data_IF_537022864399
#
_entry.id   IF_537022864399
#
_cell.length_a   1.000
_cell.length_b   1.000
_cell.length_c   1.000
_cell.angle_alpha   90.00
_cell.angle_beta   90.00
_cell.angle_gamma   90.00
#
_symmetry.space_group_name_H-M   'P 1'
#
loop_
_entity.id
_entity.type
_entity.pdbx_description
1 polymer ?
#
# COMPACT_ATOMS: atom_id res chain seq x y z
N UNK A 1 -5.20 11.60 -12.47
CA UNK A 1 -4.18 12.61 -12.94
C UNK A 1 -2.83 11.38 -13.66
N UNK A 2 -2.51 11.23 -14.67
CA UNK A 2 -1.52 10.59 -15.21
C UNK A 2 0.06 11.62 -14.73
N UNK A 3 1.02 11.12 -14.12
CA UNK A 3 2.40 11.55 -14.00
C UNK A 3 2.66 11.50 -15.48
N UNK A 4 3.39 12.28 -15.76
CA UNK A 4 4.17 12.35 -16.59
C UNK A 4 5.09 11.53 -16.77
N UNK A 5 5.28 10.54 -18.19
CA UNK A 5 6.65 9.69 -18.08
C UNK A 5 5.86 7.92 -17.58
N UNK A 6 4.93 8.02 -17.05
CA UNK A 6 4.34 6.71 -16.49
C UNK A 6 2.74 6.15 -17.15
N UNK A 7 2.98 5.09 -17.85
CA UNK A 7 1.95 4.20 -18.32
C UNK A 7 1.06 2.74 -17.30
N UNK A 8 0.05 3.49 -17.45
CA UNK A 8 -0.65 2.41 -16.42
C UNK A 8 -1.58 1.38 -16.84
N UNK A 9 -1.76 0.27 -17.52
CA UNK A 9 -2.27 -1.32 -17.68
C UNK A 9 -3.19 -1.23 -16.85
N UNK A 10 -4.44 -1.19 -16.21
CA UNK A 10 -4.90 -2.06 -15.29
C UNK A 10 -6.20 -2.57 -15.66
N UNK A 11 -6.32 -4.08 -15.12
CA UNK A 11 -7.21 -4.54 -15.48
C UNK A 11 -7.73 -4.94 -14.20
N UNK A 12 -9.04 -4.84 -14.22
CA UNK A 12 -10.01 -5.17 -12.99
C UNK A 12 -9.69 -4.87 -11.29
N UNK A 13 -9.00 -3.87 -11.13
CA UNK A 13 -8.30 -3.41 -10.09
C UNK A 13 -7.47 -4.34 -9.43
N UNK A 14 -6.58 -5.42 -10.04
CA UNK A 14 -6.48 -6.89 -10.03
C UNK A 14 -4.83 -7.17 -10.44
N UNK A 15 -4.79 -6.58 -11.89
CA UNK A 15 -3.15 -7.27 -12.53
C UNK A 15 -3.20 -5.64 -13.49
N UNK A 16 -1.91 -5.65 -13.09
CA UNK A 16 -1.55 -4.05 -13.04
C UNK A 16 0.09 -4.10 -14.58
N UNK A 17 0.09 -3.53 -15.45
CA UNK A 17 1.55 -3.14 -16.03
C UNK A 17 1.94 -1.81 -15.68
N UNK A 18 3.04 -1.61 -15.10
CA UNK A 18 3.74 -0.30 -14.93
C UNK A 18 4.74 -0.20 -15.77
N UNK A 19 4.42 0.44 -16.56
CA UNK A 19 6.33 1.60 -17.74
C UNK A 19 6.34 2.99 -17.21
N UNK A 20 7.77 3.12 -16.98
CA UNK A 20 8.20 4.30 -16.22
C UNK A 20 9.90 4.82 -16.95
N UNK A 21 9.82 5.59 -17.94
CA UNK A 21 10.72 6.23 -18.51
C UNK A 21 11.57 7.31 -17.80
N UNK A 22 11.35 7.74 -16.43
CA UNK A 22 12.40 8.17 -15.78
C UNK A 22 12.19 7.83 -14.42
N UNK A 23 13.59 7.76 -13.76
CA UNK A 23 12.91 7.64 -12.46
C UNK A 23 11.91 8.09 -11.82
N UNK A 24 11.26 6.93 -10.66
CA UNK A 24 10.16 7.60 -9.84
C UNK A 24 9.78 6.84 -8.45
N UNK A 25 9.48 7.59 -7.83
CA UNK A 25 9.79 7.47 -6.53
C UNK A 25 8.15 7.04 -6.13
N UNK A 26 7.41 5.86 -5.10
CA UNK A 26 6.33 5.63 -5.51
C UNK A 26 6.11 5.65 -3.61
N UNK A 27 5.11 6.50 -2.92
CA UNK A 27 4.81 5.50 -1.40
C UNK A 27 3.36 5.22 -1.91
N UNK A 28 3.25 4.10 -1.41
CA UNK A 28 1.68 3.95 -1.41
C UNK A 28 0.91 2.79 -0.30
N UNK A 29 0.11 2.74 0.08
CA UNK A 29 -0.29 1.90 1.17
C UNK A 29 -1.11 0.68 0.90
N UNK A 30 -0.59 -0.50 1.04
CA UNK A 30 -0.80 -2.41 0.37
C UNK A 30 -1.87 -2.72 0.88
N UNK A 31 -2.87 -2.46 1.00
CA UNK A 31 -4.21 -3.09 1.34
C UNK A 31 -4.22 -4.86 1.35
N UNK A 32 -4.02 -5.23 -0.09
CA UNK A 32 -4.20 -6.67 0.23
C UNK A 32 -2.64 -7.19 -0.35
N UNK A 33 -2.61 -8.48 -0.31
CA UNK A 33 -1.18 -8.87 -1.14
C UNK A 33 -0.92 -8.19 -2.36
N UNK A 34 0.85 -8.00 -2.64
CA UNK A 34 1.00 -7.40 -3.89
C UNK A 34 1.63 -8.27 -4.29
N UNK A 35 1.96 -9.35 -5.55
CA UNK A 35 2.67 -9.61 -6.22
C UNK A 35 3.97 -8.59 -7.27
N UNK A 36 5.01 -8.53 -7.39
CA UNK A 36 5.40 -7.99 -7.72
C UNK A 36 6.78 -8.55 -8.63
N UNK A 37 6.99 -8.29 -10.12
CA UNK A 37 7.65 -8.84 -10.81
C UNK A 37 8.92 -7.92 -12.32
N UNK A 38 9.99 -7.61 -12.03
CA UNK A 38 10.15 -6.84 -12.79
C UNK A 38 11.04 -7.21 -14.12
N UNK A 39 10.00 -6.98 -14.92
CA UNK A 39 10.25 -6.91 -16.62
C UNK A 39 10.95 -6.49 -17.31
N UNK A 40 11.40 -5.43 -16.63
CA UNK A 40 12.90 -4.00 -17.24
C UNK A 40 13.13 -3.57 -16.43
N UNK A 41 13.96 -2.71 -16.53
CA UNK A 41 14.92 -1.65 -15.61
C UNK A 41 15.01 -2.81 -14.09
N UNK A 42 14.83 -1.60 -13.41
CA UNK A 42 15.50 -1.99 -11.54
C UNK A 42 14.66 -1.00 -10.75
N UNK A 43 14.38 -1.94 -9.07
CA UNK A 43 13.54 -1.09 -8.71
C UNK A 43 14.38 -1.57 -7.41
N UNK A 44 14.07 -0.31 -6.23
CA UNK A 44 14.39 -0.20 -5.33
C UNK A 44 13.19 -0.09 -4.17
N UNK A 45 13.23 -1.31 -3.36
CA UNK A 45 12.39 -1.82 -2.20
C UNK A 45 13.06 -1.10 -0.93
N UNK A 46 12.47 -0.15 -0.15
CA UNK A 46 12.69 0.43 0.88
C UNK A 46 11.55 0.21 2.24
N UNK A 47 12.41 -0.10 3.16
CA UNK A 47 11.61 -0.63 4.50
C UNK A 47 12.45 0.20 5.38
N UNK A 48 11.65 0.18 6.46
CA UNK A 48 12.42 1.15 7.76
C UNK A 48 13.93 0.34 8.06
N UNK A 49 14.56 -1.00 7.68
CA UNK A 49 15.45 -1.62 7.91
C UNK A 49 16.34 -1.99 6.71
N UNK A 50 15.79 -1.91 5.87
CA UNK A 50 16.64 -2.07 4.52
C UNK A 50 16.45 -1.71 3.13
N UNK A 51 17.11 -1.41 2.34
CA UNK A 51 17.09 -1.13 0.82
C UNK A 51 17.24 -1.97 0.23
N UNK A 52 16.35 -3.00 -0.90
CA UNK A 52 17.15 -3.83 -1.25
C UNK A 52 16.44 -3.91 -2.91
N UNK A 53 17.72 -4.07 -4.14
CA UNK A 53 17.51 -3.50 -5.47
C UNK A 53 17.30 -5.02 -6.26
N UNK A 54 16.48 -4.51 -6.99
CA UNK A 54 16.09 -5.84 -7.73
C UNK A 54 16.34 -5.41 -9.23
N UNK A 55 16.51 -6.61 -9.92
CA UNK A 55 16.80 -6.32 -11.61
C UNK A 55 15.83 -6.97 -11.83
N UNK A 56 16.16 -7.47 -13.54
CA UNK A 56 14.99 -8.23 -14.58
C UNK A 56 14.49 -9.69 -14.03
N UNK A 57 13.61 -10.01 -13.86
CA UNK A 57 13.38 -11.92 -13.81
C UNK A 57 13.17 -11.57 -11.88
N UNK A 58 13.30 -11.12 -11.13
CA UNK A 58 13.67 -10.90 -10.24
C UNK A 58 11.80 -10.46 -9.36
N UNK A 59 11.42 -11.50 -8.52
CA UNK A 59 9.85 -11.03 -7.94
C UNK A 59 10.08 -10.89 -6.64
N UNK A 60 9.40 -9.88 -5.99
CA UNK A 60 8.95 -10.05 -4.46
C UNK A 60 7.23 -10.14 -4.17
N UNK A 61 7.34 -10.65 -2.99
CA UNK A 61 5.33 -10.22 -2.56
C UNK A 61 5.84 -9.34 -1.37
N UNK A 62 4.76 -8.12 -2.06
CA UNK A 62 4.45 -6.86 -0.83
C UNK A 62 3.12 -7.81 0.16
N UNK A 63 3.58 -7.60 1.35
CA UNK A 63 2.88 -8.31 2.61
C UNK A 63 1.23 -7.12 2.99
N UNK A 64 0.18 -7.45 2.80
CA UNK A 64 -1.00 -6.57 3.00
C UNK A 64 -0.72 -5.83 4.42
N UNK A 65 -1.50 -4.95 4.19
CA UNK A 65 -1.54 -3.75 5.71
C UNK A 65 -0.62 -3.17 5.93
N UNK A 66 0.25 -2.50 4.77
CA UNK A 66 1.81 -2.37 5.07
C UNK A 66 1.76 -1.00 4.24
N UNK A 67 2.72 -0.20 4.59
CA UNK A 67 3.78 0.64 3.55
C UNK A 67 4.82 0.42 2.87
N UNK A 68 4.61 0.77 1.58
CA UNK A 68 5.34 -0.01 0.31
C UNK A 68 5.93 1.57 0.04
N UNK A 69 7.13 1.82 0.03
CA UNK A 69 8.07 2.62 -0.35
C UNK A 69 9.16 2.07 -1.58
N UNK A 70 8.60 2.80 -3.09
CA UNK A 70 9.74 1.88 -4.11
C UNK A 70 10.12 2.68 -4.90
N UNK A 71 11.01 2.80 -5.23
CA UNK A 71 11.84 3.37 -6.62
C UNK A 71 11.97 2.54 -7.65
N UNK A 72 11.65 3.14 -9.01
CA UNK A 72 11.59 2.69 -10.10
C UNK A 72 12.67 3.29 -11.27
N UNK A 73 13.77 2.31 -11.57
CA UNK A 73 14.34 2.76 -12.48
C UNK A 73 14.56 2.38 -14.28
N UNK A 74 14.50 2.85 -14.91
CA UNK A 74 14.78 2.52 -16.23
C UNK A 74 16.38 2.12 -16.28
N UNK A 75 16.76 1.08 -16.87
CA UNK A 75 17.96 0.06 -17.03
C UNK A 75 18.92 1.44 -17.43
N UNK A 76 20.64 1.41 -17.37
CA UNK A 76 21.47 2.03 -17.65
C UNK A 76 21.62 2.25 -19.28
N UNK A 77 20.83 1.10 -19.78
CA UNK A 77 20.66 1.38 -21.53
C UNK A 77 19.44 1.76 -22.27
N UNK A 78 18.69 2.85 -21.48
CA UNK A 78 17.61 3.73 -21.53
C UNK A 78 16.34 2.84 -21.55
N UNK A 79 16.56 1.90 -21.41
CA UNK A 79 14.75 0.38 -21.64
C UNK A 79 14.06 1.27 -20.39
N UNK A 80 12.82 1.42 -20.31
CA UNK A 80 12.17 1.98 -19.17
C UNK A 80 12.09 0.70 -18.23
N UNK A 81 11.68 1.34 -17.55
CA UNK A 81 11.12 0.26 -16.20
C UNK A 81 10.16 -0.29 -16.67
N UNK A 82 9.67 -1.63 -16.68
CA UNK A 82 8.64 -2.37 -16.38
C UNK A 82 8.18 -3.02 -16.20
N UNK A 83 7.25 -3.05 -14.77
CA UNK A 83 6.62 -3.96 -13.76
C UNK A 83 5.43 -4.88 -13.93
N UNK A 84 5.38 -5.72 -13.32
CA UNK A 84 4.14 -6.53 -13.26
C UNK A 84 3.42 -6.86 -12.09
N UNK A 85 1.91 -6.13 -11.62
CA UNK A 85 1.72 -6.01 -10.70
C UNK A 85 0.51 -6.76 -10.02
N UNK A 86 0.56 -7.73 -9.40
CA UNK A 86 -1.28 -8.79 -9.26
C UNK A 86 -1.22 -8.61 -7.69
N UNK A 87 -2.59 -8.05 -7.31
CA UNK A 87 -3.34 -8.30 -6.45
C UNK A 87 -3.53 -9.64 -5.64
N UNK A 88 -3.50 -9.90 -4.61
CA UNK A 88 -4.07 -11.41 -4.35
C UNK A 88 -4.76 -10.91 -3.38
N UNK A 89 -5.86 -10.44 -3.64
CA UNK A 89 -7.52 -9.88 -3.13
C UNK A 89 -8.09 -11.45 -1.73
N UNK A 90 -8.44 -10.99 -0.14
CA UNK A 90 -8.59 -11.88 0.43
C UNK A 90 -9.80 -12.66 -0.27
N UNK A 91 -10.75 -12.71 -0.57
CA UNK A 91 -12.03 -13.24 -1.42
C UNK A 91 -11.45 -14.28 -2.11
N UNK A 92 -10.28 -14.08 -3.01
CA UNK A 92 -9.79 -14.96 -3.69
C UNK A 92 -9.16 -16.22 -3.40
N UNK A 93 -8.19 -15.47 -2.13
CA UNK A 93 -7.46 -16.08 -1.53
C UNK A 93 -7.88 -17.63 -0.99
N UNK A 94 -9.10 -16.74 -0.12
CA UNK A 94 -10.45 -17.60 0.91
C UNK A 94 -10.85 -18.88 -0.08
N UNK A 95 -11.07 -18.37 -1.33
CA UNK A 95 -11.72 -19.08 -2.48
C UNK A 95 -10.82 -20.42 -2.98
N UNK A 96 -9.50 -19.85 -3.12
CA UNK A 96 -8.23 -20.92 -3.26
C UNK A 96 -8.40 -21.72 -2.48
N UNK A 97 -7.88 -21.28 -1.10
CA UNK A 97 -7.96 -22.22 -0.01
C UNK A 97 -8.60 -22.76 0.50
N UNK A 98 -10.14 -22.76 0.33
CA UNK A 98 -10.82 -23.74 0.41
C UNK A 98 -11.54 -24.70 -0.67
N UNK A 99 -11.40 -24.45 -1.81
CA UNK A 99 -10.95 -25.25 -2.90
C UNK A 99 -9.95 -26.32 -3.17
N UNK A 100 -9.10 -26.13 -2.57
CA UNK A 100 -7.86 -26.98 -2.65
C UNK A 100 -7.54 -27.52 -1.01
N UNK A 101 -8.80 -27.56 -0.26
CA UNK A 101 -8.07 -27.90 0.92
C UNK A 101 -6.77 -27.64 1.54
N UNK A 102 -6.30 -26.41 1.44
CA UNK A 102 -4.92 -25.88 2.06
C UNK A 102 -5.22 -25.79 3.36
N UNK A 103 -4.34 -26.35 4.41
CA UNK A 103 -4.34 -25.93 5.87
C UNK A 103 -2.83 -25.53 6.20
N UNK A 104 -2.92 -24.58 6.95
CA UNK A 104 -1.83 -23.68 7.50
C UNK A 104 -1.29 -24.24 8.27
N UNK A 105 -1.98 -25.11 9.38
CA UNK A 105 -1.58 -25.65 10.62
C UNK A 105 0.20 -26.29 11.06
N UNK A 106 0.41 -26.81 9.95
CA UNK A 106 2.04 -27.30 10.61
C UNK A 106 3.07 -26.98 9.23
N UNK A 107 2.45 -25.37 8.81
CA UNK A 107 3.83 -24.78 8.05
C UNK A 107 5.08 -24.01 9.55
N UNK A 108 6.05 -24.01 8.75
CA UNK A 108 6.80 -23.31 9.32
C UNK A 108 6.71 -21.73 9.29
N UNK A 109 6.17 -20.94 10.47
CA UNK A 109 5.45 -19.76 10.10
C UNK A 109 6.97 -18.53 9.37
N UNK A 110 6.51 -17.83 8.64
CA UNK A 110 7.47 -17.18 7.74
C UNK A 110 7.95 -16.23 8.89
N UNK A 111 9.35 -16.24 9.45
CA UNK A 111 9.95 -15.64 10.55
C UNK A 111 10.48 -14.22 10.24
N UNK A 112 10.49 -13.82 8.78
CA UNK A 112 10.39 -11.91 8.92
C UNK A 112 9.49 -11.60 9.08
N UNK A 113 9.60 -10.23 9.82
CA UNK A 113 8.41 -9.25 9.51
C UNK A 113 8.54 -8.13 8.55
N UNK A 114 9.86 -7.95 7.95
CA UNK A 114 9.56 -7.62 6.50
C UNK A 114 7.94 -7.02 5.95
N UNK A 115 7.82 -6.14 5.28
CA UNK A 115 6.45 -6.03 4.60
C UNK A 115 7.48 -6.96 3.19
N UNK A 116 8.40 -6.94 2.98
CA UNK A 116 8.45 -7.43 1.48
C UNK A 116 9.18 -8.76 1.54
N UNK A 117 8.56 -9.81 1.09
CA UNK A 117 9.20 -11.91 0.94
C UNK A 117 9.57 -11.54 -0.51
N UNK A 118 11.05 -11.73 -0.50
CA UNK A 118 11.98 -12.17 -1.76
C UNK A 118 10.93 -13.26 -2.72
N UNK A 119 11.20 -13.62 -3.30
CA UNK A 119 10.76 -15.18 -4.14
C UNK A 119 11.90 -15.52 -4.91
N UNK A 120 12.02 -16.79 -4.46
CA UNK A 120 13.16 -17.47 -5.65
C UNK A 120 13.23 -17.46 -6.77
N UNK A 121 14.56 -17.90 -7.25
CA UNK A 121 15.00 -18.01 -8.32
C UNK A 121 14.17 -19.62 -9.10
N UNK A 122 13.25 -19.66 -9.45
CA UNK A 122 12.62 -20.86 -9.68
C UNK A 122 11.79 -20.88 -11.12
N UNK A 123 11.94 -21.99 -11.84
CA UNK A 123 11.92 -22.12 -13.23
C UNK A 123 10.41 -22.40 -13.56
N UNK A 124 9.13 -22.54 -12.22
CA UNK A 124 7.92 -22.79 -12.43
C UNK A 124 7.53 -21.35 -12.21
N UNK A 125 8.07 -20.20 -10.98
CA UNK A 125 7.63 -18.77 -10.98
C UNK A 125 8.12 -18.08 -12.36
N UNK A 126 8.96 -18.63 -13.11
CA UNK A 126 9.80 -17.20 -13.98
C UNK A 126 8.38 -17.84 -15.27
N UNK A 127 7.75 -19.37 -15.46
CA UNK A 127 7.11 -19.74 -17.03
C UNK A 127 5.64 -19.34 -16.15
N UNK A 128 5.10 -19.04 -14.94
CA UNK A 128 4.05 -18.72 -14.81
C UNK A 128 4.22 -16.60 -15.16
N UNK A 129 4.87 -16.27 -14.58
CA UNK A 129 5.52 -14.68 -15.00
C UNK A 129 5.26 -14.49 -16.08
N UNK A 130 5.91 -15.03 -16.66
CA UNK A 130 5.79 -15.03 -18.31
C UNK A 130 4.83 -15.45 -19.02
N UNK A 131 3.67 -16.04 -18.40
CA UNK A 131 2.51 -16.44 -19.16
C UNK A 131 1.77 -15.17 -18.68
N UNK A 132 1.68 -14.29 -17.49
CA UNK A 132 1.67 -13.09 -17.30
C UNK A 132 1.90 -12.46 -17.92
N UNK A 133 2.98 -11.53 -18.28
CA UNK A 133 3.61 -10.44 -18.99
C UNK A 133 2.88 -10.76 -20.68
N UNK A 134 2.30 -12.36 -21.21
CA UNK A 134 1.94 -11.91 -22.96
C UNK A 134 0.76 -11.31 -22.63
N UNK A 135 -0.21 -11.31 -21.98
CA UNK A 135 -1.44 -10.52 -21.91
C UNK A 135 -1.16 -9.14 -21.91
N UNK A 136 -0.13 -8.67 -21.70
CA UNK A 136 0.48 -6.66 -22.47
C UNK A 136 0.88 -6.79 -23.05
N UNK A 137 1.23 -7.77 -23.67
CA UNK A 137 2.33 -7.52 -25.19
C UNK A 137 1.13 -7.56 -25.59
N UNK A 138 -0.02 -8.44 -26.26
CA UNK A 138 -1.35 -8.82 -26.69
C UNK A 138 -2.22 -7.59 -26.92
N UNK A 139 -2.20 -6.62 -25.93
CA UNK A 139 -3.02 -6.01 -25.68
C UNK A 139 -4.20 -6.79 -25.51
N UNK A 140 -4.29 -8.00 -25.32
CA UNK A 140 -6.01 -8.70 -24.86
C UNK A 140 -5.96 -8.83 -23.55
N UNK A 141 -7.06 -8.62 -22.92
CA UNK A 141 -7.78 -8.55 -21.49
C UNK A 141 -8.19 -9.94 -21.61
N UNK A 142 -7.78 -10.89 -20.88
CA UNK A 142 -8.20 -12.41 -20.64
C UNK A 142 -9.78 -12.22 -19.91
N UNK A 143 -10.32 -13.20 -20.32
CA UNK A 143 -11.87 -12.97 -19.58
C UNK A 143 -11.88 -13.36 -17.99
N UNK A 144 -12.76 -12.96 -17.09
CA UNK A 144 -13.01 -13.14 -15.70
C UNK A 144 -12.67 -14.45 -14.91
N UNK A 145 -13.24 -15.06 -15.75
CA UNK A 145 -12.96 -16.78 -15.69
C UNK A 145 -11.30 -17.04 -16.24
N UNK A 146 -10.70 -16.77 -16.66
CA UNK A 146 -9.34 -17.04 -17.39
C UNK A 146 -8.59 -16.41 -16.33
N UNK A 147 -8.70 -15.41 -16.01
CA UNK A 147 -7.82 -14.19 -15.08
C UNK A 147 -8.24 -15.06 -13.83
N UNK A 148 -9.16 -15.41 -13.17
CA UNK A 148 -9.96 -16.28 -11.93
C UNK A 148 -8.75 -17.63 -11.59
N UNK A 149 -8.57 -18.21 -12.97
CA UNK A 149 -7.66 -19.69 -13.15
C UNK A 149 -6.09 -19.12 -12.83
N UNK A 150 -5.91 -18.02 -13.38
CA UNK A 150 -4.54 -17.49 -13.45
C UNK A 150 -3.83 -16.96 -11.89
N UNK A 151 -5.01 -16.32 -11.00
CA UNK A 151 -4.96 -16.39 -10.14
C UNK A 151 -4.81 -17.01 -8.99
N UNK A 152 -5.90 -18.19 -9.18
CA UNK A 152 -5.12 -19.68 -8.77
C UNK A 152 -4.01 -20.10 -8.92
N UNK A 153 -3.81 -20.19 -9.69
CA UNK A 153 -2.06 -20.90 -10.63
C UNK A 153 -0.79 -20.35 -9.44
N UNK A 154 -1.24 -18.68 -9.45
CA UNK A 154 0.22 -18.18 -8.94
C UNK A 154 -0.05 -18.60 -7.58
N UNK A 155 -1.29 -18.45 -7.44
CA UNK A 155 -1.30 -18.94 -5.57
C UNK A 155 -0.40 -20.44 -4.96
N UNK A 156 -0.95 -21.16 -6.07
CA UNK A 156 -0.59 -22.41 -5.85
C UNK A 156 1.34 -22.80 -6.05
N UNK A 157 1.29 -21.94 -7.23
CA UNK A 157 2.63 -21.70 -7.87
C UNK A 157 3.66 -21.19 -6.59
N UNK A 158 3.15 -20.15 -5.91
CA UNK A 158 4.00 -19.67 -4.79
C UNK A 158 3.71 -20.60 -3.59
N UNK A 159 2.99 -21.24 -3.51
CA UNK A 159 2.91 -22.09 -2.13
C UNK A 159 3.92 -23.39 -2.19
N UNK A 160 3.81 -23.88 -3.68
CA UNK A 160 4.80 -25.18 -3.86
C UNK A 160 5.76 -24.65 -3.98
N UNK A 161 6.11 -23.11 -4.47
CA UNK A 161 7.76 -23.28 -4.65
C UNK A 161 8.52 -22.31 -2.94
N UNK A 162 7.89 -21.94 -2.15
CA UNK A 162 7.78 -21.38 -1.35
C UNK A 162 6.45 -21.90 -0.23
N UNK A 163 6.66 -23.32 0.69
CA UNK A 163 5.39 -23.14 1.50
C UNK A 163 5.43 -22.67 2.75
N UNK A 164 5.81 -21.96 3.08
CA UNK A 164 5.98 -21.03 4.17
C UNK A 164 4.90 -19.92 3.97
N UNK A 165 5.01 -19.74 2.68
CA UNK A 165 4.12 -18.57 2.09
C UNK A 165 2.85 -18.55 2.80
N UNK A 166 2.46 -20.22 2.78
CA UNK A 166 0.78 -20.58 3.11
C UNK A 166 0.83 -20.05 4.37
N UNK A 167 1.28 -19.22 5.67
CA UNK A 167 1.35 -18.75 6.67
C UNK A 167 1.60 -17.05 6.70
N UNK A 168 1.51 -17.01 5.40
CA UNK A 168 1.64 -15.33 4.75
C UNK A 168 0.05 -14.88 4.11
N UNK A 169 -0.08 -16.09 3.08
CA UNK A 169 -1.02 -15.70 2.02
C UNK A 169 -2.32 -16.08 2.96
N UNK A 170 -2.00 -17.09 3.59
CA UNK A 170 -3.43 -17.55 4.50
C UNK A 170 -3.52 -16.89 5.91
N UNK A 171 -2.48 -15.72 5.93
CA UNK A 171 -2.97 -15.32 7.70
C UNK A 171 -4.45 -14.59 7.68
N UNK A 172 -5.69 -14.62 7.31
CA UNK A 172 -7.02 -13.72 7.30
C UNK A 172 -7.22 -13.39 9.09
N UNK A 173 -6.36 -13.62 9.97
CA UNK A 173 -6.06 -12.96 10.96
C UNK A 173 -6.21 -11.61 10.21
N UNK A 174 -7.81 -10.41 11.19
CA UNK A 174 -7.59 -9.36 10.65
C UNK A 174 -6.51 -8.80 10.98
N UNK A 175 -5.40 -8.22 11.12
CA UNK A 175 -4.31 -7.53 11.37
C UNK A 175 -4.53 -7.06 12.93
N UNK A 176 -4.04 -7.95 13.64
CA UNK A 176 -4.16 -7.97 15.19
C UNK A 176 -4.87 -6.32 15.03
N UNK A 177 -5.82 -5.99 16.12
CA UNK A 177 -6.51 -4.94 16.15
C UNK A 177 -5.00 -3.60 16.52
N UNK A 178 -4.68 -3.15 14.59
CA UNK A 178 -3.49 -2.38 14.96
C UNK A 178 -3.79 -1.34 16.33
N UNK A 179 -3.29 -0.79 17.21
CA UNK A 179 -3.16 -0.38 18.48
C UNK A 179 -3.78 0.89 17.49
N UNK A 180 -5.09 0.86 17.76
CA UNK A 180 -5.43 1.95 16.96
C UNK A 180 -5.03 3.58 17.37
N UNK A 181 -4.71 3.60 19.00
CA UNK A 181 -4.14 5.01 19.25
C UNK A 181 -2.91 4.93 18.67
N UNK A 182 -1.76 4.53 18.45
CA UNK A 182 -0.59 4.04 17.94
C UNK A 182 -0.81 4.08 16.52
N UNK A 183 -1.48 3.57 15.63
CA UNK A 183 -2.01 4.13 14.31
C UNK A 183 -2.49 5.45 14.27
N UNK A 184 -3.01 5.87 14.83
CA UNK A 184 -3.95 7.25 14.73
C UNK A 184 -2.85 8.26 14.93
N UNK A 185 -2.18 7.96 16.09
CA UNK A 185 -0.96 9.07 16.28
C UNK A 185 -0.03 9.08 15.28
N UNK A 186 0.15 8.30 14.66
CA UNK A 186 1.78 8.18 13.61
C UNK A 186 1.16 8.67 11.90
N UNK A 187 -0.39 8.39 11.65
CA UNK A 187 -1.26 8.58 10.35
C UNK A 187 -2.44 9.78 10.42
N UNK A 188 -2.31 10.67 11.29
CA UNK A 188 -3.40 11.70 10.94
C UNK A 188 -3.03 12.34 10.26
N UNK A 189 -2.05 12.90 9.40
CA UNK A 189 -1.59 13.69 8.32
C UNK A 189 -2.14 13.18 7.28
N UNK A 190 -2.32 12.07 7.19
CA UNK A 190 -2.40 11.48 5.69
C UNK A 190 -3.90 11.64 5.14
N UNK A 191 -4.00 11.68 4.21
CA UNK A 191 -4.99 12.19 3.23
C UNK A 191 -5.90 10.82 3.09
N UNK A 192 -6.20 10.08 3.76
CA UNK A 192 -7.68 9.12 3.99
C UNK A 192 -9.04 9.59 4.52
N UNK A 193 -9.88 9.35 3.59
CA UNK A 193 -10.75 9.18 4.60
C UNK A 193 -11.53 8.00 6.29
N UNK A 194 -12.56 8.56 6.36
CA UNK A 194 -12.57 7.46 7.55
C UNK A 194 -12.86 5.67 7.40
N UNK A 195 -13.65 5.45 5.92
CA UNK A 195 -13.63 4.01 5.40
C UNK A 195 -12.15 3.96 5.32
N UNK A 196 -11.16 4.40 4.52
CA UNK A 196 -9.93 4.46 4.60
C UNK A 196 -9.00 4.03 5.99
N UNK A 197 -9.17 4.81 7.12
CA UNK A 197 -8.47 4.67 8.10
C UNK A 197 -9.36 3.30 8.87
N UNK A 198 -10.32 3.19 8.79
CA UNK A 198 -11.31 1.74 8.89
C UNK A 198 -10.32 0.47 8.61
N UNK A 199 -10.22 0.58 7.49
CA UNK A 199 -9.91 -0.47 6.59
C UNK A 199 -8.41 -0.85 6.49
N UNK A 200 -7.58 0.49 7.11
CA UNK A 200 -6.38 0.53 7.83
C UNK A 200 -5.92 -0.25 8.95
N UNK A 201 -6.92 -0.30 9.67
CA UNK A 201 -7.11 -0.69 11.08
C UNK A 201 -7.67 -1.87 11.26
N UNK A 202 -7.88 -2.47 9.92
CA UNK A 202 -8.23 -3.79 9.93
C UNK A 202 -10.06 -3.89 10.38
N UNK A 203 -10.66 -2.98 10.86
CA UNK A 203 -12.33 -2.62 11.11
C UNK A 203 -13.07 -2.61 9.78
N UNK A 204 -14.39 -2.71 10.07
CA UNK A 204 -15.27 -2.06 9.43
C UNK A 204 -15.65 -0.32 10.31
N UNK A 205 -15.82 0.41 9.25
CA UNK A 205 -16.81 2.12 9.52
C UNK A 205 -17.04 1.91 11.13
N UNK A 206 -18.03 1.29 11.37
CA UNK A 206 -18.89 1.24 12.24
C UNK A 206 -18.10 0.70 13.24
N UNK A 207 -17.40 -0.63 13.33
CA UNK A 207 -16.56 -0.92 14.57
C UNK A 207 -15.39 0.15 14.56
N UNK A 208 -15.10 0.82 13.61
CA UNK A 208 -13.89 1.61 13.53
C UNK A 208 -14.23 3.10 14.29
N UNK A 209 -15.39 3.65 14.36
CA UNK A 209 -15.92 4.76 15.18
C UNK A 209 -16.03 4.14 16.48
N UNK A 210 -16.82 3.34 16.59
CA UNK A 210 -17.08 2.95 17.82
C UNK A 210 -16.02 2.70 19.13
N UNK A 211 -15.32 1.88 18.36
CA UNK A 211 -13.84 1.17 19.29
C UNK A 211 -12.90 2.98 19.05
N UNK A 212 -12.96 4.18 18.27
CA UNK A 212 -12.62 5.14 18.23
C UNK A 212 -12.68 6.06 19.51
N UNK A 213 -14.28 6.35 19.47
CA UNK A 213 -15.06 6.47 20.56
C UNK A 213 -14.73 6.30 21.68
N UNK A 214 -14.67 5.41 22.10
CA UNK A 214 -14.09 4.31 23.48
C UNK A 214 -12.78 5.08 24.04
N UNK A 215 -12.15 4.58 22.64
CA UNK A 215 -10.62 4.66 23.17
C UNK A 215 -10.19 6.60 23.34
N UNK A 216 -10.50 7.32 22.32
CA UNK A 216 -10.34 8.73 22.47
C UNK A 216 -11.21 9.96 22.81
N UNK A 217 -12.54 9.04 23.53
CA UNK A 217 -13.47 9.74 23.92
C UNK A 217 -14.10 11.05 22.91
N UNK A 218 -13.99 11.04 21.47
CA UNK A 218 -14.39 12.13 20.22
C UNK A 218 -14.16 11.28 19.44
N UNK A 219 -15.28 11.83 18.78
CA UNK A 219 -15.41 10.91 17.32
C UNK A 219 -14.10 11.17 16.27
N UNK A 220 -13.97 10.42 15.48
CA UNK A 220 -12.71 10.62 14.25
C UNK A 220 -12.45 11.76 14.19
N UNK A 221 -12.93 12.20 13.43
CA UNK A 221 -12.94 13.16 12.19
C UNK A 221 -12.70 14.42 13.32
N UNK A 222 -13.56 14.65 14.33
CA UNK A 222 -12.90 15.31 15.71
C UNK A 222 -11.47 15.66 15.75
N UNK A 223 -11.14 14.46 16.27
CA UNK A 223 -10.27 14.19 16.93
C UNK A 223 -8.72 14.20 15.81
N UNK A 224 -8.93 13.79 14.40
CA UNK A 224 -7.85 14.50 13.44
C UNK A 224 -7.83 15.66 13.24
N UNK A 225 -8.69 16.12 13.10
CA UNK A 225 -8.78 17.82 12.36
C UNK A 225 -8.41 18.55 13.76
N UNK A 226 -8.27 18.14 15.17
CA UNK A 226 -7.96 19.06 16.34
C UNK A 226 -5.68 18.46 16.74
N UNK A 227 -6.03 17.17 16.07
CA UNK A 227 -4.36 16.88 16.04
C UNK A 227 -3.71 17.70 15.11
N UNK A 228 -4.51 17.55 13.80
CA UNK A 228 -3.58 18.25 12.45
C UNK A 228 -3.38 19.84 12.95
N UNK A 229 -4.45 20.28 13.26
CA UNK A 229 -4.19 22.09 13.65
C UNK A 229 -3.70 21.91 15.18
N UNK A 230 -3.13 21.27 15.94
CA UNK A 230 -2.21 21.15 16.89
C UNK A 230 -0.89 21.49 16.69
N UNK A 231 -0.44 20.42 15.28
CA UNK A 231 0.36 20.12 14.76
C UNK A 231 0.79 21.57 14.41
N UNK A 232 -0.14 22.23 12.90
CA UNK A 232 0.02 23.00 12.25
C UNK A 232 0.24 24.09 13.32
N UNK A 233 -0.53 24.36 14.89
CA UNK A 233 0.17 25.82 15.51
C UNK A 233 1.47 25.69 16.36
N UNK A 234 1.87 24.13 16.30
CA UNK A 234 3.48 23.90 16.43
C UNK A 234 4.47 24.35 15.25
N UNK A 235 4.21 23.95 14.40
CA UNK A 235 5.02 24.57 13.00
C UNK A 235 4.92 26.17 12.81
N UNK A 236 3.73 26.57 13.21
CA UNK A 236 3.50 27.78 12.75
C UNK A 236 4.28 28.64 14.27
N UNK A 237 3.83 28.61 15.03
CA UNK A 237 4.16 29.50 16.55
C UNK A 237 5.86 28.72 16.87
N UNK A 238 5.99 27.66 16.47
CA UNK A 238 7.65 27.39 16.54
C UNK A 238 8.46 27.51 16.21
N UNK A 239 8.53 26.89 15.00
CA UNK A 239 9.04 26.27 13.89
C UNK A 239 8.86 27.67 12.85
N UNK A 240 7.98 28.94 13.11
CA UNK A 240 8.20 30.20 12.37
C UNK A 240 7.81 30.29 10.49
N UNK A 241 6.86 28.79 10.76
CA UNK A 241 6.46 28.37 9.06
C UNK A 241 5.83 29.57 9.06
N UNK A 242 5.55 29.04 8.07
CA UNK A 242 4.49 30.15 6.50
C UNK A 242 2.80 29.07 6.77
N UNK A 243 1.68 29.26 7.39
CA UNK A 243 0.36 29.22 7.42
C UNK A 243 0.33 28.12 5.84
N UNK A 244 0.53 29.18 4.58
CA UNK A 244 0.77 28.45 3.06
C UNK A 244 1.32 27.27 2.97
N UNK A 245 2.26 26.90 3.27
CA UNK A 245 3.27 25.63 3.46
C UNK A 245 3.06 24.39 4.63
N UNK A 246 2.19 24.86 5.55
CA UNK A 246 2.06 24.36 6.62
C UNK A 246 0.40 23.29 6.30
N UNK A 247 -0.77 23.93 5.73
CA UNK A 247 -2.04 23.62 5.70
C UNK A 247 -1.63 21.98 4.96
N UNK A 248 -1.09 21.81 3.65
CA UNK A 248 -1.09 20.76 3.16
C UNK A 248 -0.14 19.77 3.82
N UNK A 249 1.04 20.32 4.41
CA UNK A 249 1.95 19.19 5.16
C UNK A 249 1.29 18.53 6.53
N UNK A 250 0.42 19.47 7.29
CA UNK A 250 -0.65 18.80 8.47
C UNK A 250 -2.17 17.73 8.02
N UNK A 251 -2.30 17.94 6.60
CA UNK A 251 -3.10 17.50 5.94
C UNK A 251 -4.80 17.32 5.60
N UNK A 252 -4.93 18.89 5.52
CA UNK A 252 -5.67 19.82 5.19
C UNK A 252 -5.47 19.83 3.33
N UNK A 253 -6.46 19.95 2.56
CA UNK A 253 -7.21 19.85 1.05
C UNK A 253 -6.80 20.99 0.62
N UNK A 254 -7.45 22.33 1.88
CA UNK A 254 -8.03 23.39 1.34
C UNK A 254 -7.57 24.83 2.55
N UNK A 255 -7.07 25.60 2.06
CA UNK A 255 -6.61 26.95 2.79
C UNK A 255 -7.31 27.32 4.00
N UNK A 256 -8.32 27.73 2.84
CA UNK A 256 -9.94 28.34 3.69
C UNK A 256 -10.58 27.65 4.94
N UNK A 257 -10.59 26.09 4.50
CA UNK A 257 -11.13 25.41 5.57
C UNK A 257 -10.41 25.28 6.67
N UNK A 258 -8.78 25.03 6.37
CA UNK A 258 -7.74 25.10 7.64
C UNK A 258 -7.69 26.73 8.25
N UNK A 259 -7.75 27.76 7.81
CA UNK A 259 -7.73 28.97 8.44
C UNK A 259 -9.08 29.16 9.47
N UNK A 260 -10.65 28.46 8.69
CA UNK A 260 -11.58 28.40 9.48
C UNK A 260 -11.48 27.55 10.58
N UNK A 261 -10.73 26.29 10.22
CA UNK A 261 -11.06 25.35 11.79
C UNK A 261 -9.95 25.61 12.68
N UNK A 262 -9.02 26.38 11.96
CA UNK A 262 -7.66 26.89 12.86
C UNK A 262 -8.28 28.49 14.26
N UNK A 263 -8.78 29.20 13.55
CA UNK A 263 -9.39 30.42 13.83
C UNK A 263 -10.55 29.66 14.83
N UNK A 264 -11.37 28.95 14.78
CA UNK A 264 -12.75 28.21 15.80
C UNK A 264 -11.67 28.03 16.93
N UNK A 265 -10.71 26.92 16.69
CA UNK A 265 -9.84 26.22 17.53
C UNK A 265 -9.42 26.86 18.51
N UNK A 266 -8.40 28.32 18.34
CA UNK A 266 -7.47 28.80 19.12
C UNK A 266 -8.15 30.55 18.96
N UNK A 267 -8.99 30.88 18.29
CA UNK A 267 -9.82 32.29 18.86
C UNK A 267 -8.68 33.28 17.70
N UNK A 268 -7.90 33.02 16.69
CA UNK A 268 -7.38 33.60 15.86
C UNK A 268 -6.92 33.44 15.07
N UNK A 269 -6.67 33.78 13.42
CA UNK A 269 -6.36 33.22 12.22
C UNK A 269 -4.75 33.03 12.47
N UNK A 270 -4.41 31.69 11.49
CA UNK A 270 -2.77 31.71 11.15
C UNK A 270 -2.21 32.72 11.37
N UNK A 271 -2.48 33.20 10.11
CA UNK A 271 -1.68 34.49 9.52
C UNK A 271 -1.58 35.63 10.82
N UNK A 272 -2.35 35.39 11.87
CA UNK A 272 -1.89 36.11 12.82
C UNK A 272 -0.93 35.90 13.75
N UNK A 273 -0.30 35.30 13.64
CA UNK A 273 1.57 34.49 14.43
C UNK A 273 2.35 34.63 13.22
N UNK A 274 2.50 34.76 12.57
CA UNK A 274 3.27 35.17 11.35
C UNK A 274 3.88 36.15 11.07
N UNK A 275 3.05 37.32 12.40
CA UNK A 275 3.77 38.54 12.19
C UNK A 275 4.85 39.20 13.22
#
# INVERSE_FOLDING_TARGET
MFQAGVELYNYMDTFFCCTVTSSKEFESVITEHMLVYVISGELDVISKERRRHLQRGQAYLIRRNCRAHKIEYPSKDGTPFKGLFLQLKVPMLRKTMNEYGLVVGDVTRYKSQSPYVMLPDHPLLKGMFKSLEHYFEVKEYPSERLMEAKIKEVILTLIETMPELKSVLFDFVEPWKIDLAAFMNSNYTVDLDLEGFAHYTGRSLSSFKKEFEQTFQTTPMKWIVSRRLEEARRLIEQEKERPLDVYLRVGFKNLSHFSTAYKRQYGYPPSAVSA
#
